data_IF_970821104919
#
_entry.id   IF_970821104919
#
_cell.length_a   1.000
_cell.length_b   1.000
_cell.length_c   1.000
_cell.angle_alpha   90.00
_cell.angle_beta   90.00
_cell.angle_gamma   90.00
#
_symmetry.space_group_name_H-M   'P 1'
#
loop_
_entity.id
_entity.type
_entity.pdbx_description
1 polymer ?
#
# COMPACT_ATOMS: atom_id res chain seq x y z
N UNK A 1 -8.99 -7.93 26.98
CA UNK A 1 -9.80 -8.93 27.08
C UNK A 1 -8.40 -10.07 27.83
N UNK A 2 -7.76 -11.13 27.50
CA UNK A 2 -6.82 -11.76 28.19
C UNK A 2 -6.05 -11.16 29.46
N UNK A 3 -5.76 -9.45 30.29
CA UNK A 3 -5.29 -9.02 31.22
C UNK A 3 -6.73 -8.82 32.22
N UNK A 4 -7.37 -8.32 31.27
CA UNK A 4 -9.27 -7.84 31.65
C UNK A 4 -10.71 -8.58 31.30
N UNK A 5 -10.91 -9.48 32.30
CA UNK A 5 -12.08 -9.96 31.26
C UNK A 5 -13.57 -9.61 30.91
N UNK A 6 -13.05 -8.44 32.50
CA UNK A 6 -14.90 -7.30 32.20
C UNK A 6 -14.59 -5.89 32.48
N UNK A 7 -13.42 -5.38 31.13
CA UNK A 7 -12.92 -3.84 30.67
C UNK A 7 -14.28 -3.46 30.67
N UNK A 8 -14.58 -2.01 30.87
CA UNK A 8 -15.10 -1.10 31.30
C UNK A 8 -14.85 -0.14 29.62
N UNK A 9 -15.77 0.75 29.51
CA UNK A 9 -15.70 1.29 28.05
C UNK A 9 -14.39 2.27 28.23
N UNK A 10 -14.48 2.89 28.93
CA UNK A 10 -13.21 3.39 29.61
C UNK A 10 -11.73 2.73 29.51
N UNK A 11 -12.09 1.81 29.77
CA UNK A 11 -10.45 1.15 29.73
C UNK A 11 -10.49 0.45 28.23
N UNK A 12 -11.70 0.15 27.42
CA UNK A 12 -11.34 -0.38 25.67
C UNK A 12 -11.03 1.08 25.50
N UNK A 13 -11.58 2.27 25.72
CA UNK A 13 -11.01 3.41 25.02
C UNK A 13 -9.58 3.61 24.89
N UNK A 14 -9.18 3.79 26.31
CA UNK A 14 -7.65 3.59 26.60
C UNK A 14 -6.47 3.00 25.96
N UNK A 15 -7.65 1.11 25.65
CA UNK A 15 -6.35 0.30 24.86
C UNK A 15 -6.41 0.49 23.69
N UNK A 16 -7.29 1.24 23.23
CA UNK A 16 -7.50 1.12 21.48
C UNK A 16 -6.78 2.76 21.33
N UNK A 17 -6.61 3.66 21.97
CA UNK A 17 -6.06 4.86 21.99
C UNK A 17 -5.02 5.32 20.96
N UNK A 18 -3.92 4.02 20.78
CA UNK A 18 -3.28 3.90 19.78
C UNK A 18 -3.21 3.59 18.02
N UNK A 19 -4.80 3.29 18.15
CA UNK A 19 -5.48 3.13 16.76
C UNK A 19 -5.84 3.52 16.06
N UNK A 20 -5.36 4.95 15.48
CA UNK A 20 -6.58 6.19 14.96
C UNK A 20 -7.07 6.19 13.54
N UNK A 21 -8.54 5.93 13.74
CA UNK A 21 -9.18 5.81 12.92
C UNK A 21 -10.28 7.18 12.46
N UNK A 22 -10.26 7.51 11.71
CA UNK A 22 -10.89 8.82 11.50
C UNK A 22 -12.56 7.99 11.11
N UNK A 23 -12.90 6.92 10.59
CA UNK A 23 -13.93 6.61 9.37
C UNK A 23 -15.03 6.42 10.51
N UNK A 24 -14.86 5.49 11.42
CA UNK A 24 -15.88 5.08 12.14
C UNK A 24 -16.36 5.44 13.61
N UNK A 25 -15.25 6.78 13.86
CA UNK A 25 -16.08 7.10 15.50
C UNK A 25 -16.06 6.63 16.38
N UNK A 26 -15.28 5.16 16.26
CA UNK A 26 -15.02 3.90 17.26
C UNK A 26 -16.37 3.12 17.57
N UNK A 27 -17.81 3.68 17.70
CA UNK A 27 -18.58 2.70 18.53
C UNK A 27 -18.41 1.49 18.38
N UNK A 28 -18.38 1.35 17.25
CA UNK A 28 -18.87 -0.40 16.61
C UNK A 28 -17.56 -1.33 17.09
N UNK A 29 -16.65 -0.30 17.00
CA UNK A 29 -15.15 -1.34 17.82
C UNK A 29 -15.06 -1.86 19.34
N UNK A 30 -15.95 -0.33 19.83
CA UNK A 30 -15.81 -0.69 21.23
C UNK A 30 -16.93 -1.75 22.13
N UNK A 31 -18.17 -1.67 20.64
CA UNK A 31 -19.62 -2.13 20.96
C UNK A 31 -18.60 -4.01 21.06
N UNK A 32 -17.84 -3.93 19.65
CA UNK A 32 -17.56 -5.37 19.11
C UNK A 32 -16.56 -6.15 20.43
N UNK A 33 -15.56 -5.22 20.82
CA UNK A 33 -14.79 -5.34 21.82
C UNK A 33 -15.26 -5.74 23.15
N UNK A 34 -16.43 -5.22 23.81
CA UNK A 34 -17.86 -5.76 24.89
C UNK A 34 -18.43 -7.06 24.53
N UNK A 35 -18.48 -6.76 22.93
CA UNK A 35 -19.29 -8.16 22.97
C UNK A 35 -18.57 -9.30 22.62
N UNK A 36 -17.30 -9.01 22.61
CA UNK A 36 -16.11 -10.19 22.78
C UNK A 36 -15.58 -10.86 24.32
N UNK A 37 -15.77 -9.61 24.88
CA UNK A 37 -15.43 -9.88 26.25
C UNK A 37 -16.75 -10.94 27.15
N UNK A 38 -17.62 -10.28 26.81
CA UNK A 38 -19.06 -11.24 27.19
C UNK A 38 -19.34 -12.09 26.60
N UNK A 39 -19.02 -12.71 25.13
CA UNK A 39 -18.83 -14.30 25.07
C UNK A 39 -17.70 -14.98 25.60
N UNK A 40 -16.75 -14.21 25.58
CA UNK A 40 -15.56 -15.06 26.81
C UNK A 40 -15.64 -15.77 27.76
N UNK A 41 -16.58 -14.50 28.57
CA UNK A 41 -17.05 -14.86 29.63
C UNK A 41 -18.38 -15.65 29.93
N UNK A 42 -18.78 -16.61 28.78
CA UNK A 42 -20.06 -17.22 28.41
C UNK A 42 -21.22 -16.21 29.23
N UNK A 43 -21.48 -15.12 28.73
CA UNK A 43 -22.60 -14.54 28.94
C UNK A 43 -23.18 -14.45 28.00
N UNK A 44 -23.14 -14.59 26.30
CA UNK A 44 -23.29 -14.34 25.62
C UNK A 44 -22.97 -15.37 24.24
N UNK A 45 -23.89 -15.67 24.04
CA UNK A 45 -23.70 -16.33 22.37
C UNK A 45 -23.48 -15.50 20.98
N UNK A 46 -22.52 -15.70 20.24
CA UNK A 46 -22.13 -15.08 18.78
C UNK A 46 -23.63 -15.73 17.94
N UNK A 47 -24.46 -14.98 17.66
CA UNK A 47 -25.67 -15.33 16.67
C UNK A 47 -24.79 -15.54 15.50
N UNK A 48 -25.10 -17.84 15.18
CA UNK A 48 -24.69 -18.47 14.24
C UNK A 48 -25.31 -17.85 12.81
N UNK A 49 -26.45 -17.08 13.25
CA UNK A 49 -27.20 -16.74 11.42
C UNK A 49 -26.35 -14.93 11.44
N UNK A 50 -25.25 -15.01 11.77
CA UNK A 50 -24.23 -13.97 10.97
C UNK A 50 -23.42 -14.77 9.83
N UNK A 51 -23.84 -15.90 9.36
CA UNK A 51 -23.70 -16.79 8.39
C UNK A 51 -23.61 -15.80 6.84
N UNK A 52 -22.77 -15.46 6.16
CA UNK A 52 -22.75 -15.19 5.30
C UNK A 52 -23.69 -15.43 4.25
N UNK A 53 -24.98 -15.17 4.15
CA UNK A 53 -25.97 -15.24 2.76
C UNK A 53 -25.23 -14.78 2.20
N UNK A 54 -24.85 -16.12 0.62
CA UNK A 54 -24.29 -15.85 -0.57
C UNK A 54 -25.18 -14.85 -1.28
N UNK A 55 -26.04 -14.39 -0.90
CA UNK A 55 -27.11 -13.37 -1.32
C UNK A 55 -26.53 -11.84 -1.77
N UNK A 56 -25.89 -11.47 -2.35
CA UNK A 56 -24.95 -10.72 -3.03
C UNK A 56 -26.26 -9.78 -3.70
N UNK A 57 -27.07 -8.69 -3.13
CA UNK A 57 -27.72 -7.51 -4.03
C UNK A 57 -27.92 -6.11 -3.20
N UNK A 58 -28.34 -5.57 -3.78
CA UNK A 58 -29.07 -4.02 -3.55
C UNK A 58 -29.79 -4.56 -2.46
N UNK A 59 -29.59 -3.80 -1.07
CA UNK A 59 -30.67 -3.94 -0.34
C UNK A 59 -30.31 -4.99 1.15
N UNK A 60 -29.55 -5.79 0.52
CA UNK A 60 -28.73 -7.19 1.52
C UNK A 60 -27.55 -6.64 2.52
N UNK A 61 -27.75 -7.52 3.18
CA UNK A 61 -26.25 -7.26 4.28
C UNK A 61 -25.67 -8.40 3.79
N UNK A 62 -25.08 -8.01 3.64
CA UNK A 62 -23.08 -8.63 2.82
C UNK A 62 -22.23 -7.96 3.86
N UNK A 63 -21.57 -9.52 4.14
CA UNK A 63 -19.95 -8.78 5.06
C UNK A 63 -19.00 -8.44 3.67
N UNK A 64 -17.97 -7.30 4.11
CA UNK A 64 -16.67 -7.09 3.22
C UNK A 64 -16.29 -8.42 2.60
N UNK A 65 -16.02 -8.88 1.49
CA UNK A 65 -14.85 -10.33 1.25
C UNK A 65 -13.65 -10.39 2.19
N UNK A 66 -13.13 -9.49 2.18
CA UNK A 66 -11.88 -9.57 2.95
C UNK A 66 -11.62 -9.30 4.09
N UNK A 67 -13.06 -8.71 5.09
CA UNK A 67 -13.22 -8.67 6.53
C UNK A 67 -12.25 -9.56 7.49
N UNK A 68 -12.79 -10.59 7.21
CA UNK A 68 -12.45 -12.04 8.06
C UNK A 68 -10.86 -11.90 7.87
N UNK A 69 -10.11 -12.01 6.97
CA UNK A 69 -8.91 -11.97 6.79
C UNK A 69 -8.03 -10.75 7.77
N UNK A 70 -9.09 -9.60 7.22
CA UNK A 70 -8.28 -8.22 7.65
C UNK A 70 -8.43 -8.23 9.74
N UNK A 71 -9.32 -8.71 9.61
CA UNK A 71 -9.59 -8.78 11.45
C UNK A 71 -8.61 -10.08 12.02
N UNK A 72 -8.04 -10.45 11.19
CA UNK A 72 -7.51 -11.87 11.73
C UNK A 72 -5.93 -11.23 11.17
N UNK A 73 -5.78 -10.18 11.12
CA UNK A 73 -4.10 -9.92 10.19
C UNK A 73 -3.87 -10.86 9.21
N UNK A 74 -4.25 -11.83 8.60
CA UNK A 74 -4.21 -12.37 7.84
C UNK A 74 -4.35 -11.82 6.07
N UNK A 75 -4.74 -10.36 5.72
CA UNK A 75 -4.80 -9.95 4.92
C UNK A 75 -3.64 -8.98 4.33
N UNK A 76 -3.18 -9.50 2.87
CA UNK A 76 -2.12 -8.62 2.59
C UNK A 76 -2.33 -7.56 1.36
N UNK A 77 -1.92 -6.87 1.96
CA UNK A 77 -1.45 -5.88 0.72
C UNK A 77 -0.30 -5.68 -0.15
N UNK A 78 -0.60 -4.85 -1.58
CA UNK A 78 0.75 -5.31 -2.12
C UNK A 78 1.97 -5.39 -1.70
N UNK A 79 2.35 -4.38 -0.59
CA UNK A 79 3.77 -4.38 -0.11
C UNK A 79 3.92 -5.54 0.73
N UNK A 80 2.85 -6.32 1.16
CA UNK A 80 2.98 -7.54 2.49
C UNK A 80 3.60 -8.78 0.74
N UNK A 81 3.30 -8.53 -0.15
CA UNK A 81 3.95 -9.86 -0.93
C UNK A 81 5.37 -9.62 -1.10
N UNK A 82 6.17 -10.81 -0.81
CA UNK A 82 7.76 -11.08 -1.11
C UNK A 82 8.37 -11.91 -2.29
N UNK A 83 9.41 -12.41 -2.29
CA UNK A 83 9.67 -13.30 -3.34
C UNK A 83 9.17 -14.99 -3.16
N UNK A 84 8.81 -15.13 -1.78
CA UNK A 84 8.25 -16.04 -1.11
C UNK A 84 6.84 -16.51 -1.67
N UNK A 85 6.26 -15.62 -2.17
CA UNK A 85 5.17 -15.48 -2.15
C UNK A 85 4.62 -15.23 -4.16
N UNK A 86 6.02 -14.94 -4.51
CA UNK A 86 6.06 -14.50 -5.99
C UNK A 86 7.18 -14.29 -6.47
N UNK A 87 7.68 -16.14 -6.91
CA UNK A 87 9.04 -16.12 -7.36
C UNK A 87 9.61 -15.09 -8.66
N UNK A 88 10.68 -14.71 -8.77
CA UNK A 88 10.94 -13.82 -9.61
C UNK A 88 10.51 -12.18 -10.02
N UNK A 89 9.95 -12.03 -8.52
CA UNK A 89 9.61 -10.87 -8.12
C UNK A 89 10.76 -9.98 -8.46
N UNK A 90 10.80 -8.72 -8.65
CA UNK A 90 11.98 -7.45 -9.01
C UNK A 90 11.11 -6.51 -8.33
N UNK A 91 12.19 -4.69 -7.91
CA UNK A 91 11.70 -3.74 -7.11
C UNK A 91 12.32 -3.08 -8.17
N UNK A 92 11.58 -1.66 -8.63
CA UNK A 92 11.30 -0.97 -9.44
C UNK A 92 11.67 0.22 -8.29
N UNK A 93 11.91 1.50 -9.10
CA UNK A 93 12.17 2.89 -8.29
C UNK A 93 12.49 3.88 -9.33
N UNK A 94 11.95 4.67 -9.19
CA UNK A 94 12.35 6.00 -10.12
C UNK A 94 13.46 6.69 -9.56
N UNK A 95 14.29 7.18 -10.14
CA UNK A 95 15.18 8.75 -10.29
C UNK A 95 14.63 10.06 -10.43
N UNK A 96 14.47 10.42 -9.37
CA UNK A 96 13.47 11.75 -9.57
C UNK A 96 14.53 13.05 -9.28
N UNK A 97 14.05 13.90 -10.12
CA UNK A 97 14.30 15.54 -10.24
C UNK A 97 14.50 16.01 -8.58
N UNK A 98 15.60 16.48 -8.14
CA UNK A 98 15.82 17.68 -6.81
C UNK A 98 15.59 18.90 -7.17
N UNK A 99 15.53 19.07 -8.18
CA UNK A 99 15.24 20.47 -9.12
C UNK A 99 13.32 21.11 -9.46
N UNK A 100 13.08 22.08 -9.13
CA UNK A 100 11.51 22.29 -9.93
C UNK A 100 11.79 22.92 -11.31
N UNK A 101 12.42 23.21 -11.73
CA UNK A 101 12.91 23.74 -12.96
C UNK A 101 14.37 23.79 -13.36
N UNK A 102 14.83 22.57 -13.75
CA UNK A 102 16.35 22.71 -14.16
C UNK A 102 16.35 21.69 -15.73
N UNK A 103 17.22 22.21 -16.76
CA UNK A 103 17.69 21.28 -18.00
C UNK A 103 17.83 20.15 -17.27
N UNK A 104 17.73 18.62 -17.73
CA UNK A 104 18.48 17.56 -17.61
C UNK A 104 19.17 17.13 -18.86
N UNK A 105 21.17 17.66 -18.59
CA UNK A 105 21.92 18.05 -19.54
C UNK A 105 22.61 16.57 -19.86
N UNK A 106 22.46 15.73 -19.12
CA UNK A 106 22.92 14.19 -19.98
C UNK A 106 21.92 13.12 -18.63
N UNK A 107 21.87 12.11 -18.93
CA UNK A 107 21.57 10.70 -18.56
C UNK A 107 22.74 9.54 -18.76
N UNK A 108 23.63 9.64 -17.76
CA UNK A 108 24.34 8.59 -17.68
C UNK A 108 23.77 7.46 -16.63
N UNK A 109 23.37 6.09 -17.17
CA UNK A 109 23.63 4.81 -16.49
C UNK A 109 24.45 4.10 -16.13
N UNK A 110 25.55 3.73 -17.18
CA UNK A 110 26.26 2.83 -17.41
C UNK A 110 26.78 2.18 -15.63
N UNK A 111 27.06 3.05 -14.92
CA UNK A 111 27.55 2.33 -13.34
C UNK A 111 26.23 1.53 -12.90
N UNK A 112 25.21 2.25 -12.88
CA UNK A 112 24.29 1.06 -12.51
C UNK A 112 23.56 0.16 -13.29
N UNK A 113 23.85 -0.26 -14.92
CA UNK A 113 23.77 -1.10 -15.53
C UNK A 113 24.51 -2.01 -15.32
N UNK A 114 26.26 -1.57 -15.08
CA UNK A 114 27.47 -2.51 -14.68
C UNK A 114 26.80 -3.23 -13.51
N UNK A 115 26.14 -2.93 -12.27
CA UNK A 115 25.98 -3.39 -10.97
C UNK A 115 24.96 -5.03 -11.19
N UNK A 116 25.37 -5.82 -10.71
CA UNK A 116 24.98 -6.95 -10.70
C UNK A 116 23.78 -7.04 -9.79
N UNK A 117 22.96 -7.78 -10.61
CA UNK A 117 21.15 -7.92 -9.85
C UNK A 117 20.48 -6.67 -10.37
N UNK A 118 21.22 -5.47 -11.27
CA UNK A 118 20.51 -4.49 -11.74
C UNK A 118 19.43 -5.27 -12.81
N UNK A 119 18.23 -5.76 -13.29
CA UNK A 119 17.76 -5.91 -14.15
C UNK A 119 17.19 -5.35 -15.56
N UNK A 120 16.81 -3.61 -15.17
CA UNK A 120 16.91 -2.94 -16.58
C UNK A 120 16.78 -1.50 -15.87
N UNK A 121 17.36 -1.10 -16.76
CA UNK A 121 16.98 0.33 -16.88
C UNK A 121 16.14 1.24 -18.07
N UNK A 122 14.47 2.00 -17.52
CA UNK A 122 14.18 2.18 -18.38
C UNK A 122 14.10 3.70 -18.46
N UNK A 123 14.58 4.61 -19.32
CA UNK A 123 14.05 5.89 -19.88
C UNK A 123 12.53 6.40 -20.59
N UNK A 124 12.76 7.97 -20.69
CA UNK A 124 11.69 8.44 -21.41
C UNK A 124 11.07 8.04 -22.32
N UNK A 125 12.66 7.57 -22.92
CA UNK A 125 12.09 6.82 -24.80
C UNK A 125 11.64 5.52 -24.89
N UNK A 126 11.61 4.62 -23.48
CA UNK A 126 11.22 3.27 -23.60
C UNK A 126 9.92 3.25 -22.84
N UNK A 127 8.97 4.23 -23.08
CA UNK A 127 7.91 5.07 -22.74
C UNK A 127 6.83 4.81 -23.96
N UNK A 128 5.81 3.87 -24.57
CA UNK A 128 5.53 4.13 -25.79
C UNK A 128 4.53 5.41 -26.01
N UNK A 129 4.01 6.01 -24.68
CA UNK A 129 3.54 7.09 -24.76
C UNK A 129 3.58 7.91 -23.72
N UNK A 130 4.56 8.98 -23.58
CA UNK A 130 5.04 9.63 -22.63
C UNK A 130 4.30 10.78 -21.84
N UNK A 131 3.53 10.95 -22.54
CA UNK A 131 2.88 11.90 -22.32
C UNK A 131 1.14 11.86 -21.44
N UNK A 132 0.85 12.00 -20.18
CA UNK A 132 -0.10 11.61 -19.74
C UNK A 132 -1.12 12.78 -18.98
N UNK A 133 -2.39 12.77 -18.79
CA UNK A 133 -3.67 14.01 -18.41
C UNK A 133 -4.61 13.59 -19.07
N UNK A 134 -5.51 14.09 -17.79
CA UNK A 134 -6.92 13.67 -17.51
C UNK A 134 -7.73 14.34 -18.81
N UNK A 135 -7.33 15.35 -18.87
CA UNK A 135 -8.06 16.39 -19.67
C UNK A 135 -7.35 17.08 -21.00
N UNK A 136 -5.87 17.18 -20.80
CA UNK A 136 -5.06 17.62 -21.52
C UNK A 136 -3.46 16.28 -21.54
N UNK A 137 -3.02 15.82 -22.42
CA UNK A 137 -2.08 15.17 -22.25
C UNK A 137 -0.85 15.96 -22.41
N UNK A 138 -0.54 16.86 -21.57
CA UNK A 138 0.93 17.60 -21.02
C UNK A 138 1.83 17.48 -20.09
N UNK A 139 1.42 15.69 -19.55
CA UNK A 139 2.67 15.87 -17.94
C UNK A 139 3.26 14.55 -18.62
N UNK A 140 4.64 14.78 -18.95
CA UNK A 140 5.57 13.59 -18.95
C UNK A 140 5.61 12.81 -17.97
N UNK A 141 5.62 11.37 -18.09
CA UNK A 141 5.43 10.43 -17.33
C UNK A 141 7.33 10.00 -16.45
N UNK A 142 7.75 10.48 -17.85
CA UNK A 142 10.01 10.40 -17.18
C UNK A 142 9.87 11.89 -18.53
N UNK A 143 10.91 12.58 -17.44
CA UNK A 143 11.68 13.14 -18.19
C UNK A 143 12.83 13.26 -19.21
N UNK A 144 12.74 13.46 -20.29
CA UNK A 144 13.76 13.38 -21.29
C UNK A 144 15.15 13.94 -21.01
N UNK A 145 16.20 12.97 -21.68
CA UNK A 145 17.66 14.42 -21.46
C UNK A 145 17.22 15.85 -22.29
N UNK A 146 17.74 16.50 -22.09
CA UNK A 146 17.25 17.92 -23.17
C UNK A 146 16.35 18.76 -22.47
N UNK A 147 15.38 17.73 -21.53
CA UNK A 147 13.96 18.41 -21.24
C UNK A 147 14.19 19.12 -19.61
N UNK A 148 12.87 19.35 -19.47
CA UNK A 148 13.18 20.86 -17.89
C UNK A 148 11.85 20.01 -17.14
N UNK A 149 12.42 19.66 -16.41
CA UNK A 149 10.97 19.17 -14.93
C UNK A 149 10.14 20.08 -14.69
N UNK A 150 8.81 19.86 -14.15
CA UNK A 150 7.85 20.86 -13.66
C UNK A 150 8.22 20.84 -12.31
N UNK A 151 8.52 19.53 -11.67
CA UNK A 151 8.39 20.32 -9.89
C UNK A 151 9.40 19.30 -9.71
N UNK A 152 9.67 19.69 -8.57
CA UNK A 152 10.47 18.20 -7.86
C UNK A 152 9.94 17.07 -7.26
N UNK A 153 10.44 15.91 -7.62
CA UNK A 153 9.94 14.70 -8.06
C UNK A 153 9.76 14.17 -9.17
N UNK A 154 9.52 15.08 -10.63
CA UNK A 154 9.81 14.48 -11.50
C UNK A 154 10.56 13.47 -11.52
N UNK A 155 9.94 12.08 -12.36
CA UNK A 155 11.17 10.85 -12.56
C UNK A 155 11.47 11.27 -13.70
N UNK A 156 12.80 10.99 -13.45
CA UNK A 156 13.85 10.85 -14.93
C UNK A 156 14.43 9.46 -15.66
N UNK A 157 14.18 8.30 -14.87
CA UNK A 157 15.16 7.25 -14.89
C UNK A 157 14.21 6.41 -14.11
N UNK A 158 13.51 5.01 -14.59
CA UNK A 158 13.48 4.15 -13.56
C UNK A 158 14.22 3.36 -13.22
N UNK A 159 14.95 2.43 -12.61
CA UNK A 159 15.72 1.35 -12.14
C UNK A 159 14.94 0.48 -11.82
N UNK A 160 14.95 -1.16 -12.23
CA UNK A 160 14.62 -2.31 -12.23
C UNK A 160 15.84 -3.14 -11.12
N UNK A 161 15.59 -3.78 -10.46
CA UNK A 161 16.59 -4.39 -9.76
C UNK A 161 16.22 -5.86 -8.74
N UNK A 162 16.59 -7.11 -9.12
CA UNK A 162 16.35 -8.27 -7.92
C UNK A 162 16.21 -8.01 -6.71
N UNK A 163 16.54 -7.08 -5.94
CA UNK A 163 16.48 -6.79 -4.83
C UNK A 163 16.52 -5.23 -4.29
N UNK A 164 15.53 -5.18 -3.16
CA UNK A 164 16.13 -3.48 -3.05
C UNK A 164 17.79 -2.91 -2.90
N UNK A 165 18.27 -3.71 -1.72
CA UNK A 165 19.43 -3.36 -2.12
C UNK A 165 20.48 -3.09 -2.64
N UNK A 166 20.22 -3.62 -3.88
CA UNK A 166 20.91 -3.40 -5.18
C UNK A 166 20.18 -2.19 -6.07
N UNK A 167 18.78 -1.82 -5.82
CA UNK A 167 18.02 -0.84 -6.05
C UNK A 167 18.39 0.56 -5.79
N UNK A 168 18.78 0.29 -4.65
CA UNK A 168 19.26 1.46 -3.79
C UNK A 168 20.79 1.66 -3.86
N UNK A 169 21.50 0.80 -4.43
CA UNK A 169 23.08 1.47 -5.00
C UNK A 169 22.71 1.63 -6.36
N UNK A 170 21.98 1.16 -6.85
CA UNK A 170 21.96 2.13 -8.46
C UNK A 170 21.13 2.91 -8.60
N UNK A 171 20.42 3.50 -7.81
CA UNK A 171 19.97 5.04 -7.92
C UNK A 171 21.22 6.04 -7.67
#
# INVERSE_FOLDING_TARGET
>A
IAEDPEPTEEQIKYAIRGNVCRCTGYKKIIEGISLAAAVLRGEKQIDEDLERGDDYGVGKRAFRIDVRKKVLGEGKYPDDIDELDQPGLTYASAVRSKYPRARVLSIDTSKAEALPGVVGILRAEDVPVNQVGHLIQDWDVMIAQGDIPRCVGDAIVLVVAEDEATLEKAK
#
